data_IF_135920293644
#
_entry.id   IF_135920293644
#
_cell.length_a   1.000
_cell.length_b   1.000
_cell.length_c   1.000
_cell.angle_alpha   90.00
_cell.angle_beta   90.00
_cell.angle_gamma   90.00
#
_symmetry.space_group_name_H-M   'P 1'
#
loop_
_entity.id
_entity.type
_entity.pdbx_description
1 polymer ?
#
# COMPACT_ATOMS: atom_id res chain seq x y z
N UNK A 1 -1.92 -4.67 18.33
CA UNK A 1 -2.51 -4.78 16.64
C UNK A 1 -1.78 -6.51 16.32
N UNK A 2 -2.61 -7.51 16.30
CA UNK A 2 -1.74 -8.64 15.41
C UNK A 2 -1.54 -8.06 14.05
N UNK A 3 -0.15 -8.29 13.88
CA UNK A 3 0.29 -7.78 12.31
C UNK A 3 0.05 -9.08 11.81
N UNK A 4 -0.61 -9.69 10.60
CA UNK A 4 -1.68 -10.96 10.12
C UNK A 4 0.20 -10.44 8.70
N UNK A 5 0.79 -11.76 8.64
CA UNK A 5 1.64 -11.81 7.48
C UNK A 5 0.63 -12.45 6.22
N UNK A 6 0.98 -10.89 5.59
CA UNK A 6 0.67 -10.97 4.23
C UNK A 6 0.54 -12.78 3.37
N UNK A 7 -0.68 -13.06 2.71
CA UNK A 7 -0.02 -14.32 1.85
C UNK A 7 0.59 -13.95 0.91
N UNK A 8 1.42 -15.10 -0.29
CA UNK A 8 2.06 -14.91 -0.47
C UNK A 8 1.43 -13.92 -2.25
N UNK A 9 0.29 -14.26 -2.63
CA UNK A 9 -0.09 -13.58 -3.72
C UNK A 9 -0.79 -12.57 -2.93
N UNK A 10 -0.89 -11.95 -1.51
CA UNK A 10 -1.47 -10.95 -1.63
C UNK A 10 0.18 -9.97 -1.64
N UNK A 11 0.81 -10.64 -1.42
CA UNK A 11 2.33 -9.74 -1.51
C UNK A 11 2.22 -9.16 -2.93
N UNK A 12 2.21 -10.15 -3.81
CA UNK A 12 2.80 -10.57 -5.00
C UNK A 12 1.86 -9.56 -5.62
N UNK A 13 0.00 -9.21 -5.18
CA UNK A 13 -0.74 -8.77 -5.69
C UNK A 13 -0.07 -6.75 -5.26
N UNK A 14 0.43 -6.77 -3.80
CA UNK A 14 0.58 -5.17 -3.81
C UNK A 14 1.77 -4.92 -4.49
N UNK A 15 3.02 -5.55 -4.70
CA UNK A 15 4.12 -5.67 -5.56
C UNK A 15 3.83 -5.09 -6.83
N UNK A 16 2.82 -5.69 -7.62
CA UNK A 16 2.15 -5.32 -8.92
C UNK A 16 1.32 -4.01 -8.83
N UNK A 17 0.44 -3.83 -8.14
CA UNK A 17 -0.48 -2.64 -8.23
C UNK A 17 0.72 -1.24 -7.62
N UNK A 18 2.06 -1.47 -6.99
CA UNK A 18 3.33 -0.21 -6.99
C UNK A 18 3.74 -0.42 -8.34
N UNK A 19 4.10 -1.24 -8.92
CA UNK A 19 4.54 -1.24 -9.87
C UNK A 19 3.89 -0.99 -11.45
N UNK A 20 2.49 -0.74 -11.07
CA UNK A 20 1.85 -0.56 -12.17
C UNK A 20 1.57 -1.77 -12.84
N UNK A 21 1.56 -2.74 -12.42
CA UNK A 21 1.25 -4.55 -13.40
C UNK A 21 -0.03 -5.15 -13.06
N UNK A 22 -0.23 -5.20 -14.28
CA UNK A 22 -1.93 -5.71 -14.11
C UNK A 22 -2.20 -7.06 -12.93
N UNK A 23 -3.14 -7.16 -12.73
CA UNK A 23 -4.01 -8.16 -11.77
C UNK A 23 -3.65 -9.46 -12.29
N UNK A 24 -3.21 -10.44 -11.33
CA UNK A 24 -3.44 -11.83 -12.13
C UNK A 24 -4.52 -13.15 -11.22
N UNK A 25 -5.55 -12.88 -12.08
CA UNK A 25 -6.76 -13.59 -12.06
C UNK A 25 -6.63 -15.21 -11.21
N UNK A 26 -5.35 -15.42 -11.03
CA UNK A 26 -5.09 -16.70 -10.38
C UNK A 26 -5.05 -16.33 -8.87
N UNK A 27 -4.73 -15.00 -8.22
CA UNK A 27 -4.62 -14.62 -7.03
C UNK A 27 -6.06 -14.58 -6.01
N UNK A 28 -5.84 -14.65 -4.58
CA UNK A 28 -7.21 -14.69 -4.23
C UNK A 28 -7.93 -13.46 -4.12
N UNK A 29 -9.52 -13.81 -3.53
CA UNK A 29 -9.95 -12.44 -3.59
C UNK A 29 -9.37 -11.68 -2.68
N UNK A 30 -8.54 -12.02 -1.69
CA UNK A 30 -8.12 -11.14 -0.65
C UNK A 30 -6.84 -10.48 -1.18
N UNK A 31 -6.01 -11.16 -2.30
CA UNK A 31 -5.20 -10.53 -2.94
C UNK A 31 -6.01 -9.26 -3.92
N UNK A 32 -6.43 -9.39 -4.84
CA UNK A 32 -7.53 -8.64 -5.10
C UNK A 32 -7.99 -7.39 -4.70
N UNK A 33 -8.27 -7.02 -3.31
CA UNK A 33 -9.09 -6.11 -2.57
C UNK A 33 -7.43 -5.48 -2.16
N UNK A 34 -6.61 -6.26 -2.01
CA UNK A 34 -4.84 -5.59 -1.68
C UNK A 34 -4.66 -4.42 -3.29
N UNK A 35 -4.62 -5.11 -4.01
CA UNK A 35 -4.32 -4.79 -5.28
C UNK A 35 -5.37 -3.24 -5.68
N UNK A 36 -6.45 -3.66 -5.31
CA UNK A 36 -7.74 -2.68 -5.86
C UNK A 36 -7.32 -1.47 -4.90
N UNK A 37 -7.12 -1.61 -3.62
CA UNK A 37 -6.65 -0.71 -2.37
C UNK A 37 -5.35 -0.08 -2.67
N UNK A 38 -4.61 -0.40 -3.06
CA UNK A 38 -3.28 0.28 -3.51
C UNK A 38 -2.98 0.97 -4.93
N UNK A 39 -3.95 0.48 -5.92
CA UNK A 39 -4.02 1.12 -6.81
C UNK A 39 -4.55 2.45 -6.58
N UNK A 40 -6.11 2.50 -6.32
CA UNK A 40 -7.03 3.53 -6.06
C UNK A 40 -6.17 4.34 -4.96
N UNK A 41 -5.20 3.82 -3.85
CA UNK A 41 -4.84 5.13 -2.79
C UNK A 41 -3.61 5.82 -3.76
N UNK A 42 -3.18 5.54 -4.78
CA UNK A 42 -2.02 5.52 -5.68
C UNK A 42 -2.64 6.98 -6.52
N UNK A 43 -3.45 6.46 -7.22
CA UNK A 43 -4.27 7.18 -7.96
C UNK A 43 -4.71 8.36 -7.26
N UNK A 44 -5.73 8.56 -5.93
CA UNK A 44 -6.01 9.22 -5.13
C UNK A 44 -4.63 10.40 -4.96
N UNK A 45 -3.32 9.65 -4.80
CA UNK A 45 -2.24 10.69 -4.39
C UNK A 45 -2.10 11.23 -5.21
N UNK A 46 -2.19 11.13 -6.80
CA UNK A 46 -1.65 11.54 -7.94
C UNK A 46 -2.87 12.57 -8.40
N UNK A 47 -4.10 12.51 -7.55
CA UNK A 47 -5.73 12.69 -8.08
C UNK A 47 -4.85 14.15 -7.04
N UNK A 48 -4.57 13.98 -5.57
CA UNK A 48 -4.58 14.79 -4.52
C UNK A 48 -3.33 15.49 -3.93
N UNK A 49 -2.37 15.67 -5.10
CA UNK A 49 -0.83 15.87 -5.05
C UNK A 49 -0.22 16.69 -4.45
N UNK A 50 -0.40 17.68 -3.34
CA UNK A 50 -0.07 18.66 -2.64
C UNK A 50 0.10 18.34 -0.55
N UNK A 51 -0.48 17.65 -0.23
CA UNK A 51 -0.70 18.15 0.82
C UNK A 51 -0.90 16.56 2.11
N UNK A 52 0.36 15.38 2.30
CA UNK A 52 0.56 14.98 3.48
C UNK A 52 2.24 14.98 3.48
N UNK A 53 2.67 16.29 4.01
CA UNK A 53 3.81 16.20 4.64
C UNK A 53 3.74 15.73 6.28
N UNK A 54 5.04 14.89 6.30
CA UNK A 54 5.56 14.66 7.76
C UNK A 54 4.19 14.27 9.10
N UNK A 55 4.53 12.87 9.04
CA UNK A 55 4.65 12.54 10.51
C UNK A 55 6.27 11.32 10.64
N UNK A 56 7.75 11.71 10.91
CA UNK A 56 8.51 11.11 11.64
C UNK A 56 8.97 11.73 12.95
N UNK A 57 8.08 11.54 13.64
CA UNK A 57 8.26 11.63 15.34
C UNK A 57 10.21 12.06 15.67
N UNK A 58 10.09 13.57 16.06
CA UNK A 58 10.88 14.24 16.46
C UNK A 58 10.85 14.53 18.25
N UNK A 59 11.49 13.69 19.07
CA UNK A 59 11.28 13.89 20.84
C UNK A 59 12.70 12.85 21.17
N UNK A 60 14.16 13.59 21.01
CA UNK A 60 14.33 13.26 22.90
C UNK A 60 15.18 14.70 22.92
N UNK A 61 15.00 15.62 23.33
CA UNK A 61 15.72 16.82 24.47
C UNK A 61 17.02 16.81 24.32
N UNK A 62 17.66 17.80 23.82
CA UNK A 62 18.70 18.45 24.35
C UNK A 62 18.97 18.89 25.90
N UNK A 63 20.15 18.50 26.34
CA UNK A 63 20.13 19.38 27.58
C UNK A 63 22.21 19.17 27.90
#
# INVERSE_FOLDING_TARGET
MRERTLTYDETKAAEAAFKGEPFNPAWSAAAATVYAGITEAIEKRLMTGAVESEVAEECLAGR
#
